data_IF_791517347068
#
_entry.id   IF_791517347068
#
_cell.length_a   1.000
_cell.length_b   1.000
_cell.length_c   1.000
_cell.angle_alpha   90.00
_cell.angle_beta   90.00
_cell.angle_gamma   90.00
#
_symmetry.space_group_name_H-M   'P 1'
#
loop_
_entity.id
_entity.type
_entity.pdbx_description
1 polymer ?
#
# COMPACT_ATOMS: atom_id res chain seq x y z
N UNK A 1 8.31 -5.84 -16.64
CA UNK A 1 8.83 -5.89 -17.13
C UNK A 1 9.63 -4.48 -16.84
N UNK A 2 11.23 -4.89 -16.73
CA UNK A 2 11.77 -2.90 -16.91
C UNK A 2 11.16 -2.11 -17.80
N UNK A 3 10.82 -0.98 -17.66
CA UNK A 3 9.90 0.15 -18.77
C UNK A 3 8.74 -0.06 -18.71
N UNK A 4 7.94 -1.09 -17.55
CA UNK A 4 6.58 -1.06 -17.36
C UNK A 4 5.90 -0.37 -16.86
N UNK A 5 7.27 0.50 -16.19
CA UNK A 5 6.36 1.43 -15.16
C UNK A 5 6.07 2.77 -15.53
N UNK A 6 6.36 3.05 -17.16
CA UNK A 6 5.51 3.71 -17.95
C UNK A 6 4.19 3.78 -18.50
N UNK A 7 3.32 2.46 -18.34
CA UNK A 7 2.19 2.07 -18.34
C UNK A 7 1.66 1.93 -17.23
N UNK A 8 0.20 1.02 -17.37
CA UNK A 8 -0.74 1.34 -16.02
C UNK A 8 -0.10 0.42 -14.85
N UNK A 9 -1.21 1.00 -13.75
CA UNK A 9 -1.22 0.74 -12.62
C UNK A 9 -0.33 -0.95 -12.53
N UNK A 10 0.24 -1.44 -11.64
CA UNK A 10 0.08 -2.91 -11.22
C UNK A 10 -0.38 -3.10 -9.69
N UNK A 11 -0.69 -4.56 -9.41
CA UNK A 11 -1.11 -4.89 -8.14
C UNK A 11 -0.11 -5.90 -7.80
N UNK A 12 -0.47 -6.18 -6.44
CA UNK A 12 0.86 -7.39 -6.14
C UNK A 12 0.05 -8.96 -6.15
N UNK A 13 -1.06 -9.00 -7.08
CA UNK A 13 -1.98 -10.57 -7.62
C UNK A 13 -2.42 -10.86 -6.79
N UNK A 14 -2.80 -12.25 -6.46
CA UNK A 14 -4.21 -12.90 -6.25
C UNK A 14 -3.54 -13.59 -4.70
N UNK A 15 -2.87 -12.88 -3.86
CA UNK A 15 -2.65 -12.95 -2.54
C UNK A 15 -3.26 -14.05 -1.59
N UNK A 16 -2.93 -14.68 -0.39
CA UNK A 16 -3.31 -15.47 0.50
C UNK A 16 -4.28 -14.58 1.48
N UNK A 17 -5.71 -15.19 2.41
CA UNK A 17 -5.92 -14.56 3.21
C UNK A 17 -5.52 -14.74 4.46
N UNK A 18 -3.87 -14.34 4.68
CA UNK A 18 -2.73 -15.22 5.65
C UNK A 18 -2.13 -14.02 6.53
N UNK A 19 -1.71 -14.00 7.65
CA UNK A 19 -0.94 -12.92 7.74
C UNK A 19 0.58 -13.00 7.37
N UNK A 20 1.08 -13.98 6.77
CA UNK A 20 2.10 -13.98 6.07
C UNK A 20 2.05 -13.75 4.63
N UNK A 21 0.74 -13.66 4.41
CA UNK A 21 0.60 -13.53 2.73
C UNK A 21 0.69 -11.60 3.04
N UNK A 22 0.14 -11.10 3.80
CA UNK A 22 -0.30 -9.48 4.35
C UNK A 22 1.31 -8.85 4.02
N UNK A 23 2.43 -9.58 5.12
CA UNK A 23 3.59 -9.29 5.25
C UNK A 23 4.15 -9.34 4.14
N UNK A 24 4.01 -10.43 3.23
CA UNK A 24 5.04 -10.61 1.54
C UNK A 24 4.28 -9.62 1.18
N UNK A 25 3.15 -9.39 0.90
CA UNK A 25 2.73 -8.21 0.30
C UNK A 25 3.06 -6.82 0.19
N UNK A 26 3.47 -6.42 1.38
CA UNK A 26 4.12 -5.38 1.84
C UNK A 26 5.12 -5.59 0.89
N UNK A 27 5.92 -6.41 2.08
CA UNK A 27 7.31 -6.48 1.14
C UNK A 27 7.59 -6.46 -0.55
N UNK A 28 6.72 -7.45 -1.36
CA UNK A 28 6.77 -7.04 -2.60
C UNK A 28 6.30 -5.27 -3.11
N UNK A 29 5.98 -4.86 -2.44
CA UNK A 29 5.10 -3.32 -3.02
C UNK A 29 6.64 -3.02 -2.62
N UNK A 30 7.54 -2.95 -1.46
CA UNK A 30 8.48 -2.22 -1.51
C UNK A 30 9.75 -2.61 -2.37
N UNK A 31 9.59 -3.44 -2.96
CA UNK A 31 10.70 -4.13 -3.82
C UNK A 31 9.87 -4.05 -5.10
N UNK A 32 8.94 -3.82 -5.16
CA UNK A 32 8.60 -3.03 -6.98
C UNK A 32 8.71 -2.20 -6.66
N UNK A 33 8.09 -0.80 -6.09
CA UNK A 33 8.57 0.54 -6.22
C UNK A 33 10.41 0.41 -6.16
N UNK A 34 11.16 0.02 -5.32
CA UNK A 34 12.83 -0.22 -5.70
C UNK A 34 12.92 -0.50 -6.97
N UNK A 35 12.11 -1.15 -7.53
CA UNK A 35 12.40 -1.47 -9.20
C UNK A 35 11.84 -0.56 -10.44
N UNK A 36 11.52 0.48 -9.75
CA UNK A 36 10.91 2.08 -10.41
C UNK A 36 9.99 2.15 -10.93
N UNK A 37 9.27 1.36 -10.08
CA UNK A 37 7.76 1.56 -10.19
C UNK A 37 6.84 2.92 -9.22
N UNK A 38 6.68 3.64 -9.62
CA UNK A 38 5.38 4.82 -8.91
C UNK A 38 4.98 4.49 -8.67
N UNK A 39 3.52 3.98 -9.00
CA UNK A 39 2.67 3.42 -8.31
C UNK A 39 2.43 1.78 -8.56
N UNK A 40 1.54 1.32 -7.13
CA UNK A 40 1.41 -0.02 -6.91
C UNK A 40 -0.11 -0.42 -5.90
N UNK A 41 -0.45 -1.30 -6.20
CA UNK A 41 -1.83 -1.76 -5.31
C UNK A 41 -1.51 -3.13 -4.73
N UNK A 42 -2.24 -3.55 -3.88
CA UNK A 42 -2.51 -4.54 -3.22
C UNK A 42 -4.16 -4.98 -3.08
N UNK A 43 -4.27 -6.52 -2.55
CA UNK A 43 -5.32 -6.15 -2.39
C UNK A 43 -6.10 -6.45 -0.87
N UNK A 44 -6.60 -5.04 -0.24
CA UNK A 44 -6.33 -5.10 1.16
C UNK A 44 -7.60 -6.33 1.13
N UNK A 45 -6.89 -6.89 2.44
CA UNK A 45 -7.36 -8.55 3.27
C UNK A 45 -7.74 -9.57 2.66
N UNK A 46 -6.46 -9.51 1.42
CA UNK A 46 -6.25 -10.85 0.63
C UNK A 46 -7.13 -11.23 -0.07
N UNK A 47 -6.89 -12.33 -1.91
CA UNK A 47 -7.68 -12.34 -2.55
C UNK A 47 -8.49 -13.75 -2.62
N UNK A 48 -8.04 -14.61 -2.52
CA UNK A 48 -8.19 -16.07 -2.71
C UNK A 48 -9.43 -16.80 -2.24
N UNK A 49 -9.46 -15.99 -1.17
CA UNK A 49 -10.79 -16.33 -0.25
C UNK A 49 -11.68 -15.32 0.85
N UNK A 50 -12.87 -15.95 1.36
CA UNK A 50 -12.88 -14.65 2.37
C UNK A 50 -12.22 -14.13 3.31
N UNK A 51 -11.93 -12.99 3.64
CA UNK A 51 -11.06 -12.73 4.30
C UNK A 51 -11.49 -12.79 5.55
N UNK A 52 -10.50 -13.20 7.12
CA UNK A 52 -10.96 -13.34 8.36
C UNK A 52 -10.84 -11.84 8.29
N UNK A 53 -11.59 -11.65 9.55
CA UNK A 53 -12.27 -9.74 10.01
C UNK A 53 -10.88 -9.23 10.22
N UNK A 54 -10.40 -9.76 11.32
CA UNK A 54 -9.45 -9.37 12.10
C UNK A 54 -8.14 -8.55 10.90
N UNK A 55 -7.79 -9.95 9.98
CA UNK A 55 -6.78 -9.98 9.29
C UNK A 55 -7.36 -8.85 8.00
N UNK A 56 -8.35 -8.38 7.83
CA UNK A 56 -9.09 -7.50 6.69
C UNK A 56 -8.42 -6.07 7.58
N UNK A 57 -8.87 -6.26 9.05
CA UNK A 57 -9.11 -5.05 9.80
C UNK A 57 -7.13 -4.35 9.68
N UNK A 58 -6.63 -5.45 10.13
CA UNK A 58 -5.12 -5.15 10.05
C UNK A 58 -4.42 -4.36 8.70
N UNK A 59 -5.06 -5.36 7.14
CA UNK A 59 -4.32 -5.09 6.31
C UNK A 59 -5.01 -3.51 5.96
N UNK A 60 -6.20 -3.03 6.79
CA UNK A 60 -6.54 -2.02 5.93
C UNK A 60 -5.62 -0.84 6.47
N UNK A 61 -4.99 -0.56 8.12
CA UNK A 61 -4.64 0.10 8.24
C UNK A 61 -3.58 0.18 7.77
N UNK A 62 -2.25 -0.15 6.97
CA UNK A 62 -1.75 0.13 5.86
C UNK A 62 -1.78 0.23 4.61
N UNK A 63 -3.05 -0.26 4.11
CA UNK A 63 -3.44 -0.75 2.83
C UNK A 63 -4.46 0.73 1.94
N UNK A 64 -4.37 1.37 3.44
CA UNK A 64 -5.44 2.96 2.57
C UNK A 64 -3.92 3.84 2.46
N UNK A 65 -2.67 3.35 3.41
CA UNK A 65 -1.44 4.71 3.13
C UNK A 65 -0.29 4.13 2.00
N UNK A 66 -1.37 3.33 0.81
CA UNK A 66 -0.42 2.75 -0.34
C UNK A 66 -0.93 4.42 -1.41
N UNK A 67 -0.34 3.81 -2.48
CA UNK A 67 -0.84 4.84 -3.84
C UNK A 67 -2.07 4.45 -4.20
N UNK A 68 -2.44 3.19 -4.24
CA UNK A 68 -3.92 2.71 -4.71
C UNK A 68 -4.70 1.68 -3.77
N UNK A 69 -5.59 1.91 -3.01
CA UNK A 69 -6.52 1.18 -2.43
C UNK A 69 -7.76 0.32 -3.14
N UNK A 70 -7.19 -1.06 -2.65
CA UNK A 70 -8.48 -1.52 -3.77
C UNK A 70 -8.78 -2.81 -2.47
N UNK A 71 -10.10 -2.84 -2.20
CA UNK A 71 -10.41 -3.94 -1.46
C UNK A 71 -11.36 -5.09 -3.09
N UNK A 72 -10.62 -6.18 -3.19
CA UNK A 72 -10.58 -7.34 -4.15
C UNK A 72 -10.40 -8.47 -3.70
N UNK A 73 -11.12 -9.61 -4.32
CA UNK A 73 -10.73 -10.77 -3.89
C UNK A 73 -12.39 -11.59 -3.82
N UNK A 74 -12.48 -13.25 -3.24
CA UNK A 74 -13.49 -13.46 -3.04
C UNK A 74 -14.54 -13.30 -1.91
N UNK A 75 -16.17 -12.73 -2.55
CA UNK A 75 -16.60 -11.75 -1.60
C UNK A 75 -17.20 -12.87 -0.29
N UNK A 76 -17.34 -11.81 0.78
CA UNK A 76 -17.50 -10.07 0.60
C UNK A 76 -16.31 -9.53 0.63
N UNK A 77 -16.51 -8.16 0.12
CA UNK A 77 -15.62 -7.11 0.06
C UNK A 77 -16.01 -6.13 0.85
N UNK A 78 -17.10 -5.45 1.06
CA UNK A 78 -17.79 -4.53 1.11
C UNK A 78 -18.17 -4.62 2.62
N UNK A 79 -17.60 -3.89 4.11
CA UNK A 79 -16.83 -3.96 5.24
C UNK A 79 -18.54 -3.98 5.69
N UNK A 80 -19.44 -3.40 5.42
CA UNK A 80 -20.81 -3.57 6.17
C UNK A 80 -21.61 -5.06 6.27
N UNK A 81 -20.85 -6.15 5.22
CA UNK A 81 -21.34 -7.39 5.06
C UNK A 81 -19.93 -8.41 6.35
N UNK A 82 -19.32 -7.84 7.13
CA UNK A 82 -18.80 -8.25 8.06
C UNK A 82 -19.37 -8.14 9.43
N UNK A 83 -19.35 -6.39 10.08
CA UNK A 83 -20.08 -5.74 11.25
C UNK A 83 -19.72 -4.44 11.40
N UNK A 84 -20.69 -3.86 11.68
CA UNK A 84 -20.54 -2.13 11.88
C UNK A 84 -19.33 -1.95 12.13
N UNK A 85 -18.14 -2.01 13.32
CA UNK A 85 -17.09 -1.89 14.03
C UNK A 85 -16.02 -1.87 12.76
N UNK A 86 -16.35 -2.80 11.74
CA UNK A 86 -14.99 -3.02 10.65
C UNK A 86 -15.70 -2.00 9.21
N UNK A 87 -16.80 -1.66 9.53
CA UNK A 87 -17.50 -0.51 8.76
C UNK A 87 -17.02 0.65 9.34
N UNK A 88 -16.68 0.75 10.58
CA UNK A 88 -16.79 2.59 10.87
C UNK A 88 -15.31 2.35 11.06
N UNK A 89 -14.05 1.45 11.08
CA UNK A 89 -12.86 1.59 11.00
C UNK A 89 -12.50 1.51 9.01
N UNK A 90 -13.30 1.11 8.60
CA UNK A 90 -13.24 1.56 6.76
C UNK A 90 -13.13 2.78 6.93
N UNK A 91 -14.29 3.67 7.50
CA UNK A 91 -15.04 4.88 7.40
C UNK A 91 -13.69 5.94 8.08
N UNK A 92 -13.07 5.54 8.70
CA UNK A 92 -11.90 6.17 9.51
C UNK A 92 -10.71 6.34 9.01
N UNK A 93 -10.32 5.40 8.32
CA UNK A 93 -9.22 4.74 7.45
C UNK A 93 -9.53 5.72 6.06
N UNK A 94 -10.58 5.54 5.46
CA UNK A 94 -11.10 6.37 4.06
C UNK A 94 -10.73 7.73 4.73
N UNK A 95 -10.93 8.38 5.34
CA UNK A 95 -11.23 9.33 5.93
C UNK A 95 -9.92 10.05 6.33
N UNK A 96 -9.04 9.32 6.55
CA UNK A 96 -7.66 9.93 6.56
C UNK A 96 -6.86 10.06 5.38
N UNK A 97 -7.28 8.98 4.58
CA UNK A 97 -6.72 8.98 3.36
C UNK A 97 -7.09 10.59 2.29
N UNK A 98 -8.49 10.44 2.54
CA UNK A 98 -9.35 11.40 1.85
C UNK A 98 -8.74 12.92 2.18
N UNK A 99 -8.26 13.35 3.62
CA UNK A 99 -7.97 14.57 4.01
C UNK A 99 -6.31 14.42 3.90
N UNK A 100 -5.53 13.52 3.65
CA UNK A 100 -4.01 13.64 2.51
C UNK A 100 -4.42 13.52 1.16
N UNK A 101 -5.50 13.62 0.32
CA UNK A 101 -5.69 14.15 -1.02
C UNK A 101 -4.48 15.07 -1.52
N UNK A 102 -4.79 16.19 -0.98
CA UNK A 102 -3.82 17.55 -1.71
C UNK A 102 -2.20 16.68 -1.27
N UNK A 103 -2.21 16.06 -0.38
CA UNK A 103 -0.31 15.41 -0.49
C UNK A 103 -0.14 14.91 -1.28
N UNK A 104 -0.96 13.42 -1.21
CA UNK A 104 -1.06 12.49 -1.83
C UNK A 104 -0.93 12.73 -3.81
N UNK A 105 -1.68 13.32 -3.92
CA UNK A 105 -1.65 14.41 -5.59
C UNK A 105 -0.48 14.92 -5.50
N UNK A 106 0.23 15.52 -4.99
CA UNK A 106 1.48 16.23 -4.91
C UNK A 106 2.54 15.34 -4.92
N UNK A 107 2.34 14.34 -4.75
CA UNK A 107 3.37 13.55 -4.49
C UNK A 107 3.41 12.53 -5.48
N UNK A 108 2.63 12.25 -5.72
CA UNK A 108 2.20 11.22 -7.32
C UNK A 108 2.72 12.14 -8.00
N UNK A 109 2.49 13.20 -8.61
CA UNK A 109 3.14 14.18 -9.43
C UNK A 109 4.65 14.63 -9.55
N UNK A 110 5.16 14.63 -8.47
CA UNK A 110 6.86 14.92 -8.18
C UNK A 110 7.36 13.52 -8.42
N UNK A 111 6.95 12.10 -7.77
CA UNK A 111 7.39 10.77 -7.64
C UNK A 111 7.39 10.18 -9.22
N UNK A 112 6.49 11.09 -9.78
CA UNK A 112 6.20 10.25 -11.38
C UNK A 112 7.06 11.48 -12.12
N UNK A 113 7.67 12.58 -12.12
CA UNK A 113 8.45 13.30 -12.76
C UNK A 113 9.82 13.03 -12.05
N UNK A 114 10.09 12.50 -10.89
CA UNK A 114 11.71 11.46 -11.10
C UNK A 114 11.86 10.45 -10.93
N UNK A 115 10.50 9.71 -11.12
CA UNK A 115 10.61 8.08 -11.19
C UNK A 115 10.80 7.39 -9.60
N UNK A 116 10.52 8.29 -8.67
CA UNK A 116 10.18 7.34 -7.47
C UNK A 116 9.14 6.69 -6.72
N UNK A 117 9.37 5.86 -6.23
CA UNK A 117 7.91 4.85 -5.45
C UNK A 117 7.56 6.06 -4.82
N UNK A 118 6.02 5.83 -4.59
CA UNK A 118 5.26 6.19 -4.03
C UNK A 118 5.24 5.56 -2.41
N UNK A 119 5.63 4.48 -2.54
CA UNK A 119 5.97 3.45 -1.54
C UNK A 119 7.39 3.56 -0.96
N UNK A 120 7.84 4.20 0.00
CA UNK A 120 9.06 4.19 -0.13
C UNK A 120 9.73 3.50 0.80
N UNK A 121 10.98 2.34 0.89
CA UNK A 121 11.50 2.09 2.02
C UNK A 121 12.60 2.55 3.03
N UNK A 122 12.45 2.63 3.94
CA UNK A 122 12.94 3.37 4.95
C UNK A 122 14.77 3.92 3.98
N UNK A 123 15.61 2.75 3.75
CA UNK A 123 17.01 3.55 2.95
C UNK A 123 16.82 3.99 2.45
N UNK A 124 15.46 4.28 1.57
CA UNK A 124 15.60 5.56 0.07
C UNK A 124 15.37 6.74 1.02
N UNK A 125 15.02 7.03 2.12
CA UNK A 125 15.23 8.27 2.66
C UNK A 125 16.07 8.44 3.64
N UNK A 126 16.44 7.30 3.93
CA UNK A 126 17.80 7.85 5.14
C UNK A 126 18.69 6.38 5.13
N UNK A 127 19.37 6.80 3.44
CA UNK A 127 20.78 5.74 3.29
C UNK A 127 21.79 5.61 4.19
N UNK A 128 22.01 6.44 4.53
CA UNK A 128 23.39 6.35 5.98
C UNK A 128 22.71 5.56 7.12
N UNK A 129 21.46 5.66 7.31
CA UNK A 129 21.49 4.87 8.43
C UNK A 129 21.33 3.13 8.45
N UNK A 130 22.49 2.73 8.88
CA UNK A 130 22.15 1.39 8.25
C UNK A 130 21.12 0.39 8.35
N UNK A 131 20.44 0.67 9.80
CA UNK A 131 19.62 -0.16 10.51
C UNK A 131 18.55 0.04 9.36
N UNK A 132 17.98 1.22 8.65
CA UNK A 132 17.23 1.09 7.30
C UNK A 132 16.88 0.22 6.24
N UNK A 133 18.44 -0.44 5.81
CA UNK A 133 18.49 -1.08 5.29
C UNK A 133 17.89 -3.11 5.18
N UNK A 134 17.72 -2.84 6.21
CA UNK A 134 17.03 -4.20 6.99
C UNK A 134 15.56 -4.23 7.41
N UNK A 135 15.19 -3.32 7.44
CA UNK A 135 13.26 -3.15 7.64
C UNK A 135 12.68 -3.33 5.98
N UNK A 136 12.12 -4.08 6.05
CA UNK A 136 11.16 -4.63 5.31
C UNK A 136 9.51 -4.85 5.42
N UNK A 137 9.03 -4.08 6.86
CA UNK A 137 7.60 -4.27 7.51
C UNK A 137 7.28 -2.54 7.77
N UNK A 138 7.80 -1.95 7.67
CA UNK A 138 7.82 -0.07 7.73
C UNK A 138 8.39 0.24 6.21
N UNK A 139 7.82 1.85 6.44
CA UNK A 139 7.48 2.35 4.87
C UNK A 139 7.53 3.97 5.46
N UNK A 140 7.92 4.58 4.37
CA UNK A 140 7.35 6.00 4.69
C UNK A 140 6.40 5.93 2.91
N UNK A 141 5.19 7.01 3.11
CA UNK A 141 4.25 7.53 2.71
C UNK A 141 4.81 8.26 1.77
N UNK A 142 5.94 8.59 0.77
CA UNK A 142 6.42 9.59 -0.04
C UNK A 142 7.35 10.44 1.29
N UNK A 143 7.73 11.19 0.05
CA UNK A 143 8.46 12.34 1.08
C UNK A 143 8.34 13.31 1.56
N UNK A 144 9.10 13.36 3.02
CA UNK A 144 8.61 14.76 4.27
C UNK A 144 9.64 15.94 3.50
N UNK A 145 10.41 15.80 2.30
CA UNK A 145 10.73 16.81 2.07
C UNK A 145 9.89 18.04 1.17
N UNK A 146 9.63 18.95 2.02
CA UNK A 146 9.32 19.95 0.97
C UNK A 146 9.84 20.54 0.40
N UNK A 147 9.81 20.22 -1.06
CA UNK A 147 11.17 21.38 -1.72
C UNK A 147 10.94 23.09 -1.30
#
# INVERSE_FOLDING_TARGET
WAGSQRYPLHWGGDAENTNSAMAAELRGGLSFGMSGFTYWSHDVGGFVERAPRDLYRRWLAWGVLTSHTRAHGAPPREPWEYDEALTEDFRRALGLKYSLMPYIIAQAKDSSAHGFPMLRTLFFEYPDDRTSWTIDDEYMLTSHTRA
#
